data_IF_615200630306
#
_entry.id   IF_615200630306
#
_cell.length_a   1.000
_cell.length_b   1.000
_cell.length_c   1.000
_cell.angle_alpha   90.00
_cell.angle_beta   90.00
_cell.angle_gamma   90.00
#
_symmetry.space_group_name_H-M   'P 1'
#
loop_
_entity.id
_entity.type
_entity.pdbx_description
1 polymer ?
#
# COMPACT_ATOMS: atom_id res chain seq x y z
N UNK A 1 -60.61 -19.31 45.42
CA UNK A 1 -59.08 -18.29 45.02
C UNK A 1 -58.83 -19.08 44.28
N UNK A 2 -57.87 -18.82 43.44
CA UNK A 2 -57.29 -19.34 42.24
C UNK A 2 -55.80 -19.00 42.15
N UNK A 3 -54.66 -19.81 42.42
CA UNK A 3 -53.39 -19.10 42.58
C UNK A 3 -52.96 -19.36 41.15
N UNK A 4 -52.84 -17.94 40.54
CA UNK A 4 -51.89 -18.10 39.27
C UNK A 4 -50.35 -18.06 39.15
N UNK A 5 -49.94 -19.10 38.82
CA UNK A 5 -48.76 -19.55 38.75
C UNK A 5 -48.14 -18.42 37.23
N UNK A 6 -46.79 -18.11 38.32
CA UNK A 6 -46.39 -17.06 37.34
C UNK A 6 -44.93 -18.08 36.96
N UNK A 7 -44.80 -18.43 36.00
CA UNK A 7 -43.53 -19.19 34.81
C UNK A 7 -42.76 -17.85 34.58
N UNK A 8 -41.60 -17.68 35.24
CA UNK A 8 -40.58 -16.21 34.98
C UNK A 8 -39.45 -17.38 33.75
N UNK A 9 -40.03 -17.32 32.54
CA UNK A 9 -39.12 -17.94 31.48
C UNK A 9 -37.46 -16.66 31.46
N UNK A 10 -36.68 -17.49 32.16
CA UNK A 10 -35.36 -17.05 32.24
C UNK A 10 -34.69 -17.42 30.76
N UNK A 11 -34.73 -16.44 30.20
CA UNK A 11 -34.09 -16.28 28.55
C UNK A 11 -32.45 -15.94 29.25
N UNK A 12 -31.80 -17.51 29.37
CA UNK A 12 -30.14 -17.24 28.98
C UNK A 12 -29.45 -16.60 28.02
N UNK A 13 -29.40 -15.74 27.59
CA UNK A 13 -28.69 -14.85 26.76
C UNK A 13 -27.26 -15.62 27.05
N UNK A 14 -26.80 -16.79 26.34
CA UNK A 14 -25.51 -17.19 26.22
C UNK A 14 -24.45 -15.84 25.66
N UNK A 15 -24.00 -15.20 27.14
CA UNK A 15 -22.72 -14.34 26.77
C UNK A 15 -21.78 -15.42 26.43
N UNK A 16 -21.13 -15.47 24.59
CA UNK A 16 -20.50 -15.70 24.42
C UNK A 16 -19.17 -15.30 25.31
N UNK A 17 -18.26 -15.41 26.14
CA UNK A 17 -17.26 -15.03 27.20
C UNK A 17 -16.05 -15.03 25.79
N UNK A 18 -16.01 -13.72 25.66
CA UNK A 18 -14.36 -13.47 24.77
C UNK A 18 -13.75 -13.73 25.73
N UNK A 19 -12.72 -14.17 25.50
CA UNK A 19 -10.88 -13.75 25.56
C UNK A 19 -10.45 -11.73 26.30
N UNK A 20 -10.51 -11.94 27.48
CA UNK A 20 -10.12 -10.62 27.70
C UNK A 20 -9.43 -9.68 26.96
N UNK A 21 -9.54 -8.73 25.95
CA UNK A 21 -9.03 -7.86 25.22
C UNK A 21 -8.04 -7.37 26.43
N UNK A 22 -6.96 -7.32 26.01
CA UNK A 22 -5.73 -6.72 26.77
C UNK A 22 -5.31 -5.07 26.82
N UNK A 23 -5.95 -4.23 25.91
CA UNK A 23 -6.47 -3.14 25.83
C UNK A 23 -7.71 -2.52 25.20
N UNK A 24 -8.65 -1.84 26.28
CA UNK A 24 -9.99 -1.63 25.72
C UNK A 24 -10.08 -0.50 24.77
N UNK A 25 -8.70 0.44 25.19
CA UNK A 25 -9.06 1.59 23.99
C UNK A 25 -8.76 1.42 22.41
N UNK A 26 -7.86 0.25 22.06
CA UNK A 26 -7.99 -0.23 20.91
C UNK A 26 -8.91 -0.80 20.29
N UNK A 27 -9.71 -1.90 21.61
CA UNK A 27 -10.29 -2.46 21.01
C UNK A 27 -11.62 -2.27 20.52
N UNK A 28 -11.94 -0.86 21.33
CA UNK A 28 -12.92 0.03 20.68
C UNK A 28 -13.12 0.72 19.20
N UNK A 29 -11.58 0.93 19.22
CA UNK A 29 -11.40 1.62 17.74
C UNK A 29 -11.17 0.63 16.85
N UNK A 30 -10.95 -0.78 16.85
CA UNK A 30 -10.89 -1.82 15.74
C UNK A 30 -12.31 -2.84 15.88
N UNK A 31 -13.54 -2.36 16.11
CA UNK A 31 -14.45 -3.44 16.72
C UNK A 31 -15.70 -2.48 16.14
N UNK A 32 -16.23 -3.66 15.22
CA UNK A 32 -17.43 -3.28 14.80
C UNK A 32 -18.60 -4.15 14.47
N UNK A 33 -19.49 -3.98 15.09
CA UNK A 33 -20.95 -4.99 15.22
C UNK A 33 -20.38 -6.47 16.21
N UNK A 34 -19.61 -5.48 17.06
CA UNK A 34 -19.35 -6.88 17.72
C UNK A 34 -17.98 -7.54 17.77
N UNK A 35 -17.70 -7.29 16.41
CA UNK A 35 -16.73 -8.41 15.98
C UNK A 35 -15.11 -7.56 16.13
N UNK A 36 -14.35 -8.50 16.59
CA UNK A 36 -13.03 -7.15 17.26
C UNK A 36 -11.74 -8.02 16.31
N UNK A 37 -11.04 -6.73 14.88
CA UNK A 37 -10.10 -6.94 14.94
C UNK A 37 -9.16 -7.85 15.33
N UNK A 38 -8.40 -9.03 15.36
CA UNK A 38 -7.19 -9.08 15.45
C UNK A 38 -7.37 -10.40 16.86
N UNK A 39 -8.54 -10.43 16.94
CA UNK A 39 -9.73 -10.95 18.27
C UNK A 39 -10.55 -12.27 17.56
N UNK A 40 -10.99 -11.64 16.71
CA UNK A 40 -12.24 -12.47 16.19
C UNK A 40 -11.38 -13.80 14.74
N UNK A 41 -11.93 -15.06 14.85
CA UNK A 41 -11.23 -15.66 14.15
C UNK A 41 -12.49 -16.09 13.27
N UNK A 42 -12.20 -16.86 11.93
CA UNK A 42 -13.18 -17.29 10.95
C UNK A 42 -14.09 -18.61 11.63
N UNK A 43 -13.29 -19.08 12.72
CA UNK A 43 -13.91 -20.16 13.30
C UNK A 43 -15.27 -19.32 14.45
N UNK A 44 -14.69 -18.24 14.56
CA UNK A 44 -15.77 -17.56 15.66
C UNK A 44 -17.02 -17.01 14.52
N UNK A 45 -16.42 -16.40 13.40
CA UNK A 45 -17.80 -15.89 12.79
C UNK A 45 -18.62 -17.35 11.95
N UNK A 46 -17.74 -18.28 11.98
CA UNK A 46 -18.34 -19.33 11.45
C UNK A 46 -19.70 -20.16 12.39
N UNK A 47 -19.36 -19.92 14.03
CA UNK A 47 -20.42 -20.09 15.00
C UNK A 47 -21.55 -19.09 15.38
N UNK A 48 -20.87 -18.11 14.87
CA UNK A 48 -22.21 -16.94 15.00
C UNK A 48 -22.82 -16.41 13.70
N UNK A 49 -22.79 -17.25 13.01
CA UNK A 49 -23.28 -16.92 11.65
C UNK A 49 -22.77 -18.52 10.60
N UNK A 50 -23.81 -19.33 10.42
CA UNK A 50 -23.81 -20.50 9.69
C UNK A 50 -24.17 -20.31 8.15
N UNK A 51 -24.22 -19.26 7.54
CA UNK A 51 -24.35 -18.89 6.00
C UNK A 51 -22.69 -18.20 5.62
N UNK A 52 -21.69 -18.26 6.49
CA UNK A 52 -20.88 -17.56 6.15
C UNK A 52 -20.07 -18.39 5.20
N UNK A 53 -19.74 -17.94 3.85
CA UNK A 53 -19.47 -17.87 2.82
C UNK A 53 -18.40 -17.18 2.16
N UNK A 54 -17.23 -17.82 0.85
CA UNK A 54 -16.64 -16.89 0.78
C UNK A 54 -16.86 -16.05 -0.24
N UNK A 55 -16.44 -14.81 -0.14
CA UNK A 55 -16.57 -14.13 -1.45
C UNK A 55 -15.35 -13.14 -2.27
N UNK A 56 -15.83 -12.61 -3.29
CA UNK A 56 -14.49 -12.33 -3.84
C UNK A 56 -14.69 -10.59 -3.21
N UNK A 57 -13.34 -10.21 -3.33
CA UNK A 57 -13.62 -8.45 -2.81
C UNK A 57 -12.66 -7.86 -3.50
N UNK A 58 -13.27 -6.90 -4.24
CA UNK A 58 -12.47 -5.64 -4.66
C UNK A 58 -11.23 -4.91 -4.02
N UNK A 59 -9.69 -4.89 -4.10
CA UNK A 59 -9.14 -4.26 -3.35
C UNK A 59 -8.91 -3.00 -3.86
N UNK A 60 -9.25 -2.07 -3.21
CA UNK A 60 -9.72 -0.61 -3.87
C UNK A 60 -8.21 0.13 -3.78
N UNK A 61 -7.46 -0.04 -2.59
CA UNK A 61 -6.19 0.44 -2.37
C UNK A 61 -4.84 -0.04 -3.52
N UNK A 62 -5.29 -1.68 -3.80
CA UNK A 62 -4.24 -2.87 -4.46
C UNK A 62 -5.29 -3.11 -5.75
N UNK A 63 -5.48 -2.64 -6.83
CA UNK A 63 -6.42 -3.06 -7.88
C UNK A 63 -5.81 -4.04 -8.40
N UNK A 64 -6.67 -4.62 -9.88
CA UNK A 64 -5.86 -6.24 -9.90
C UNK A 64 -4.74 -5.55 -10.98
N UNK A 65 -4.72 -4.11 -11.38
CA UNK A 65 -3.48 -3.40 -12.04
C UNK A 65 -2.66 -2.72 -11.45
N UNK A 66 -2.34 -3.47 -9.80
CA UNK A 66 -1.07 -2.86 -9.28
C UNK A 66 -0.29 -4.19 -8.91
N UNK A 67 0.98 -4.07 -9.34
CA UNK A 67 1.80 -4.75 -8.95
C UNK A 67 2.36 -4.92 -7.47
N UNK A 68 2.16 -5.87 -7.23
CA UNK A 68 2.26 -5.90 -5.64
C UNK A 68 1.10 -6.74 -5.18
N UNK A 69 0.88 -7.21 -3.70
CA UNK A 69 -0.04 -7.92 -3.32
C UNK A 69 0.19 -7.69 -1.27
N UNK A 70 -0.80 -7.38 -1.06
CA UNK A 70 -0.91 -6.39 0.56
C UNK A 70 -0.64 -8.22 1.10
N UNK A 71 0.41 -8.35 1.63
CA UNK A 71 0.78 -9.90 2.45
C UNK A 71 0.20 -9.57 3.52
N UNK A 72 -0.12 -8.63 4.17
CA UNK A 72 -0.83 -9.02 5.23
C UNK A 72 -2.50 -9.83 5.41
N UNK A 73 -2.90 -9.57 4.40
CA UNK A 73 -4.34 -10.75 4.02
C UNK A 73 -4.23 -11.69 2.73
N UNK A 74 -5.43 -12.30 2.22
CA UNK A 74 -5.24 -13.00 1.36
C UNK A 74 -6.62 -11.47 -0.02
N UNK A 75 -5.35 -10.91 -0.53
CA UNK A 75 -5.93 -10.24 -1.63
C UNK A 75 -7.09 -10.74 -2.44
N UNK A 76 -8.00 -10.18 -2.42
CA UNK A 76 -9.46 -10.66 -3.66
C UNK A 76 -10.38 -11.47 -2.92
N UNK A 77 -10.38 -11.89 -2.09
CA UNK A 77 -10.79 -12.73 -1.26
C UNK A 77 -11.58 -12.39 0.05
N UNK A 78 -12.73 -12.61 0.72
CA UNK A 78 -13.16 -12.43 1.61
C UNK A 78 -14.22 -13.43 2.90
N UNK A 79 -14.94 -13.37 3.71
CA UNK A 79 -16.02 -13.77 3.82
C UNK A 79 -17.19 -13.14 4.03
N UNK A 80 -18.10 -13.44 3.77
CA UNK A 80 -19.36 -12.73 3.71
C UNK A 80 -20.79 -13.45 4.37
N UNK A 81 -21.88 -12.70 5.42
CA UNK A 81 -23.12 -13.33 5.78
C UNK A 81 -24.06 -12.66 5.12
N UNK A 82 -25.27 -12.99 5.14
CA UNK A 82 -26.85 -12.53 5.03
C UNK A 82 -26.97 -11.23 6.37
N UNK A 83 -26.72 -12.03 7.20
CA UNK A 83 -26.64 -11.98 8.64
C UNK A 83 -25.98 -10.51 9.09
N UNK A 84 -25.01 -9.60 8.50
CA UNK A 84 -24.34 -8.90 8.66
C UNK A 84 -23.88 -7.94 7.09
N UNK A 85 -25.07 -7.24 6.26
CA UNK A 85 -24.79 -7.23 5.16
C UNK A 85 -24.25 -5.60 5.42
N UNK A 86 -22.84 -6.29 3.92
CA UNK A 86 -22.30 -4.93 3.63
C UNK A 86 -20.81 -5.10 4.10
N UNK A 87 -21.14 -6.15 5.60
CA UNK A 87 -19.15 -5.95 6.05
C UNK A 87 -19.16 -7.72 5.26
N UNK A 88 -17.53 -7.38 4.85
CA UNK A 88 -16.78 -8.60 4.33
C UNK A 88 -15.39 -8.66 5.45
N UNK A 89 -15.27 -9.97 5.96
CA UNK A 89 -14.09 -9.94 6.58
C UNK A 89 -13.34 -10.85 6.00
N UNK A 90 -12.17 -10.20 5.74
CA UNK A 90 -10.66 -10.90 5.10
C UNK A 90 -9.59 -10.95 6.57
N UNK A 91 -9.24 -12.49 5.88
CA UNK A 91 -8.16 -13.12 7.51
C UNK A 91 -6.55 -12.69 7.21
N UNK A 92 -5.81 -12.78 7.86
CA UNK A 92 -4.76 -12.74 7.71
C UNK A 92 -4.27 -13.91 6.95
N UNK A 93 -3.30 -13.66 5.62
CA UNK A 93 -2.89 -14.98 4.61
C UNK A 93 -2.57 -16.05 5.94
N UNK A 94 -1.40 -16.01 6.63
CA UNK A 94 -1.04 -17.45 7.23
C UNK A 94 -2.00 -17.24 8.50
N UNK A 95 -2.90 -16.67 8.36
CA UNK A 95 -3.66 -17.00 10.39
C UNK A 95 -5.23 -16.98 10.64
N UNK A 96 -5.90 -17.77 10.81
CA UNK A 96 -6.80 -17.45 11.22
C UNK A 96 -7.92 -16.12 11.75
N UNK A 97 -7.36 -14.95 12.17
CA UNK A 97 -7.72 -13.95 12.65
C UNK A 97 -8.00 -13.23 11.85
N UNK A 98 -9.18 -12.61 11.81
CA UNK A 98 -9.79 -11.27 10.80
C UNK A 98 -8.66 -9.95 11.06
N UNK A 99 -7.99 -9.81 10.02
CA UNK A 99 -6.74 -8.25 9.95
C UNK A 99 -7.62 -6.89 9.74
N UNK A 100 -8.62 -7.74 8.86
CA UNK A 100 -9.06 -6.51 8.10
C UNK A 100 -10.65 -6.51 8.06
N UNK A 101 -11.36 -5.52 8.07
CA UNK A 101 -13.15 -5.69 7.43
C UNK A 101 -13.35 -4.50 6.71
N UNK A 102 -14.00 -4.96 5.45
CA UNK A 102 -14.14 -4.45 4.32
C UNK A 102 -15.63 -3.46 4.61
N UNK A 103 -16.46 -2.99 4.60
CA UNK A 103 -17.89 -2.54 4.53
C UNK A 103 -17.85 -1.95 3.27
N UNK A 104 -19.00 -2.17 2.53
CA UNK A 104 -19.60 -2.34 0.88
C UNK A 104 -20.53 -1.06 1.36
N UNK A 105 -21.07 -0.31 0.12
CA UNK A 105 -22.64 0.12 0.30
C UNK A 105 -23.55 0.12 0.76
N UNK A 106 -23.49 -1.56 1.16
CA UNK A 106 -24.91 -2.07 1.49
C UNK A 106 -24.62 -1.97 3.86
N UNK A 107 -23.44 -1.32 3.93
CA UNK A 107 -23.44 -1.09 5.06
C UNK A 107 -24.41 -0.31 5.61
N UNK A 108 -24.89 -0.54 6.74
CA UNK A 108 -25.68 0.78 7.66
C UNK A 108 -25.32 0.64 9.38
N UNK A 109 -24.54 1.56 10.08
CA UNK A 109 -23.94 1.11 11.24
C UNK A 109 -23.14 1.76 11.89
N UNK A 110 -22.80 1.65 12.79
CA UNK A 110 -21.44 2.37 13.81
C UNK A 110 -20.30 2.20 13.35
N UNK A 111 -19.12 3.34 12.93
CA UNK A 111 -17.80 3.03 13.15
C UNK A 111 -17.01 2.97 14.39
N UNK A 112 -16.32 2.29 14.40
CA UNK A 112 -15.62 1.89 15.78
C UNK A 112 -15.67 3.02 16.42
N UNK A 113 -15.51 4.51 15.91
CA UNK A 113 -15.25 5.80 16.81
C UNK A 113 -16.74 6.08 17.46
N UNK A 114 -17.65 5.23 16.98
CA UNK A 114 -19.24 5.57 17.69
C UNK A 114 -20.15 6.35 16.49
N UNK A 115 -19.44 6.65 15.46
CA UNK A 115 -20.40 7.57 14.42
C UNK A 115 -21.15 6.11 13.72
N UNK A 116 -22.38 6.70 12.82
CA UNK A 116 -23.43 5.73 12.55
C UNK A 116 -23.19 6.65 11.38
N UNK A 117 -23.44 5.92 10.19
CA UNK A 117 -23.61 6.30 8.77
C UNK A 117 -24.04 5.14 7.75
N UNK A 118 -24.49 5.61 7.37
CA UNK A 118 -25.14 5.01 6.14
C UNK A 118 -24.75 4.74 4.32
N UNK A 119 -23.66 3.99 4.24
CA UNK A 119 -22.53 3.85 3.31
C UNK A 119 -23.58 3.91 1.34
N UNK A 120 -24.82 3.30 1.68
CA UNK A 120 -25.27 3.69 0.64
C UNK A 120 -25.71 5.43 -0.07
N UNK A 121 -25.83 6.35 1.02
CA UNK A 121 -26.29 7.28 1.17
C UNK A 121 -25.02 8.63 1.26
N UNK A 122 -23.90 8.23 1.82
CA UNK A 122 -22.35 9.01 1.99
C UNK A 122 -22.11 8.98 1.48
N UNK A 123 -21.37 10.58 1.45
CA UNK A 123 -20.84 10.81 0.23
C UNK A 123 -19.67 11.90 0.56
N UNK A 124 -18.68 12.22 -0.20
CA UNK A 124 -17.58 12.96 0.57
C UNK A 124 -17.03 13.65 1.22
N UNK A 125 -18.21 14.95 1.02
CA UNK A 125 -18.90 16.39 1.59
C UNK A 125 -19.16 15.61 2.91
N UNK A 126 -19.70 14.65 3.44
CA UNK A 126 -20.26 14.09 4.38
C UNK A 126 -19.20 13.68 5.34
N UNK A 127 -17.96 12.98 4.74
CA UNK A 127 -17.10 12.51 5.12
C UNK A 127 -15.84 13.68 5.80
N UNK A 128 -16.00 14.38 4.70
CA UNK A 128 -15.07 15.78 5.55
C UNK A 128 -15.74 16.22 6.51
N UNK A 129 -17.30 16.27 6.38
CA UNK A 129 -18.17 17.04 8.30
C UNK A 129 -17.61 16.51 9.22
N UNK A 130 -17.49 14.65 8.97
CA UNK A 130 -17.55 14.12 10.25
C UNK A 130 -15.69 13.39 10.08
N UNK A 131 -14.84 13.75 9.55
CA UNK A 131 -13.29 13.90 9.86
C UNK A 131 -12.69 15.20 9.25
N UNK A 132 -12.82 16.38 9.52
CA UNK A 132 -12.00 16.94 9.19
C UNK A 132 -10.78 17.34 8.76
N UNK A 133 -9.70 16.18 9.56
CA UNK A 133 -8.82 16.45 8.97
C UNK A 133 -8.34 15.25 7.79
N UNK A 134 -9.34 14.75 7.00
CA UNK A 134 -9.34 14.26 5.44
C UNK A 134 -8.90 15.10 4.19
N UNK A 135 -10.02 16.25 4.52
CA UNK A 135 -10.20 17.18 3.47
C UNK A 135 -8.85 17.29 2.88
N UNK A 136 -7.63 17.58 2.74
CA UNK A 136 -6.75 17.85 2.51
C UNK A 136 -5.59 16.77 2.11
N UNK A 137 -6.16 15.60 2.49
CA UNK A 137 -5.28 14.40 2.48
C UNK A 137 -5.69 13.20 1.29
N UNK A 138 -5.80 13.70 0.17
CA UNK A 138 -5.87 13.25 -1.29
C UNK A 138 -4.42 12.44 -1.51
N UNK A 139 -5.23 11.13 -1.21
CA UNK A 139 -4.48 9.94 -1.73
C UNK A 139 -4.88 9.08 -2.92
N UNK A 140 -3.35 8.83 -3.68
CA UNK A 140 -3.92 7.51 -4.65
C UNK A 140 -2.95 6.76 -5.18
N UNK A 141 -2.65 5.43 -5.30
CA UNK A 141 -1.50 4.52 -5.84
C UNK A 141 -1.82 5.13 -7.15
N UNK A 142 -0.32 5.27 -8.13
CA UNK A 142 -0.84 5.27 -9.60
C UNK A 142 -1.97 4.28 -10.22
N UNK A 143 -1.69 3.12 -9.50
CA UNK A 143 -2.70 1.57 -10.05
C UNK A 143 -3.65 2.10 -9.33
N UNK A 144 -3.99 2.87 -8.64
CA UNK A 144 -5.45 2.49 -7.69
C UNK A 144 -6.63 3.21 -9.03
N UNK A 145 -7.38 3.00 -8.87
CA UNK A 145 -9.19 3.54 -9.24
C UNK A 145 -9.35 4.28 -8.31
N UNK A 146 -9.62 4.36 -7.01
CA UNK A 146 -9.90 5.18 -5.80
C UNK A 146 -8.89 6.19 -5.22
N UNK A 147 -9.92 7.91 -4.99
CA UNK A 147 -8.80 8.62 -4.20
C UNK A 147 -8.93 7.57 -2.52
N UNK A 148 -8.22 7.67 -1.93
CA UNK A 148 -8.22 7.23 -0.32
C UNK A 148 -8.21 8.17 0.47
N UNK A 149 -8.91 8.27 1.49
CA UNK A 149 -9.03 9.09 2.69
C UNK A 149 -8.32 8.50 3.98
N UNK A 150 -7.55 8.28 5.28
CA UNK A 150 -7.28 7.50 6.04
C UNK A 150 -6.84 7.81 6.88
N UNK A 151 -6.89 7.39 7.68
CA UNK A 151 -5.74 7.35 9.00
C UNK A 151 -4.91 5.90 9.68
N UNK A 152 -4.47 6.22 10.31
CA UNK A 152 -3.70 4.57 10.73
C UNK A 152 -5.24 2.69 11.01
N UNK A 153 -5.99 3.45 11.11
CA UNK A 153 -7.06 2.37 11.26
C UNK A 153 -8.22 1.76 10.40
N UNK A 154 -8.22 3.49 9.62
CA UNK A 154 -9.81 3.14 8.93
C UNK A 154 -9.17 4.29 7.68
N UNK A 155 -9.40 3.77 6.34
CA UNK A 155 -9.56 4.25 4.82
C UNK A 155 -10.92 3.88 4.35
N UNK A 156 -11.01 5.38 3.51
CA UNK A 156 -12.72 5.44 3.10
C UNK A 156 -12.08 5.99 1.48
N UNK A 157 -12.68 5.45 0.53
CA UNK A 157 -12.54 5.07 -1.06
C UNK A 157 -13.75 6.10 -1.66
N UNK A 158 -13.41 6.50 -2.88
CA UNK A 158 -14.04 7.08 -3.91
C UNK A 158 -13.48 6.99 -5.39
N UNK A 159 -14.41 6.43 -6.38
CA UNK A 159 -14.37 6.13 -7.35
C UNK A 159 -13.30 7.29 -7.65
N UNK A 160 -12.38 7.05 -8.78
CA UNK A 160 -11.46 8.19 -10.17
C UNK A 160 -12.67 7.84 -10.91
N UNK A 161 -13.32 9.22 -11.48
CA UNK A 161 -13.87 9.33 -12.92
C UNK A 161 -12.64 9.54 -13.72
N UNK A 162 -12.36 8.52 -14.84
CA UNK A 162 -11.17 8.49 -16.09
C UNK A 162 -11.35 9.41 -16.71
N UNK A 163 -12.97 9.54 -17.43
CA UNK A 163 -13.34 10.87 -17.56
C UNK A 163 -13.20 12.23 -17.72
N UNK A 164 -13.32 12.48 -16.44
CA UNK A 164 -12.91 13.54 -16.10
C UNK A 164 -11.37 14.57 -16.16
N UNK A 165 -11.49 14.91 -17.60
CA UNK A 165 -10.24 16.02 -17.72
C UNK A 165 -9.76 17.32 -17.47
N UNK A 166 -9.36 17.75 -16.93
CA UNK A 166 -7.90 17.62 -16.97
C UNK A 166 -8.02 16.63 -15.61
N UNK A 167 -7.17 15.61 -15.45
CA UNK A 167 -7.46 14.72 -14.27
C UNK A 167 -6.73 15.42 -13.13
N UNK A 168 -6.01 16.37 -12.96
CA UNK A 168 -4.97 17.33 -12.41
C UNK A 168 -4.68 18.53 -12.65
N UNK A 169 -4.96 19.74 -12.24
CA UNK A 169 -5.36 19.65 -10.72
C UNK A 169 -6.84 18.86 -10.34
N UNK A 170 -6.79 18.39 -8.83
CA UNK A 170 -7.93 17.80 -8.64
C UNK A 170 -9.07 18.61 -8.49
N UNK A 171 -10.38 18.41 -9.16
CA UNK A 171 -11.35 19.33 -9.16
C UNK A 171 -12.20 18.61 -7.49
N UNK A 172 -11.49 18.88 -6.59
CA UNK A 172 -12.42 18.81 -5.08
C UNK A 172 -13.32 18.95 -5.41
N UNK A 173 -13.82 20.25 -5.86
CA UNK A 173 -15.95 20.48 -5.90
C UNK A 173 -16.31 19.35 -6.44
N UNK A 174 -16.18 19.11 -8.08
CA UNK A 174 -16.88 17.88 -8.74
C UNK A 174 -16.75 16.54 -7.56
N UNK A 175 -15.89 16.11 -6.94
CA UNK A 175 -15.39 14.94 -6.08
C UNK A 175 -16.71 14.72 -4.75
N UNK A 176 -16.91 16.25 -4.31
CA UNK A 176 -17.51 16.52 -2.60
C UNK A 176 -19.13 15.69 -2.90
N UNK A 177 -19.78 15.69 -4.11
CA UNK A 177 -21.11 15.03 -4.36
C UNK A 177 -20.69 13.09 -4.78
N UNK A 178 -19.56 12.55 -4.60
CA UNK A 178 -19.24 11.51 -4.84
C UNK A 178 -19.33 10.60 -3.82
N UNK A 179 -20.16 9.38 -3.85
CA UNK A 179 -20.39 8.54 -2.96
C UNK A 179 -19.06 7.79 -2.37
N UNK A 180 -18.93 7.95 -1.10
CA UNK A 180 -17.90 6.83 -1.09
C UNK A 180 -17.91 5.34 -0.97
N UNK A 181 -17.49 4.22 -2.01
CA UNK A 181 -17.60 3.34 -2.55
C UNK A 181 -17.47 2.00 -1.69
N UNK A 182 -16.33 2.23 -0.49
CA UNK A 182 -16.19 1.22 0.49
C UNK A 182 -15.41 1.95 1.72
N UNK A 183 -15.04 1.39 2.63
CA UNK A 183 -14.42 1.38 3.87
C UNK A 183 -13.85 0.50 4.08
N UNK A 184 -12.10 0.54 4.57
CA UNK A 184 -11.21 -0.61 5.00
C UNK A 184 -11.24 -0.18 6.63
N UNK A 185 -11.72 -1.29 7.16
CA UNK A 185 -10.92 -0.81 8.95
C UNK A 185 -9.81 -1.89 8.67
N UNK A 186 -8.55 -1.51 8.86
CA UNK A 186 -7.04 -2.42 8.86
C UNK A 186 -6.29 -2.43 10.02
N UNK A 187 -5.94 -3.42 10.97
CA UNK A 187 -4.81 -3.37 11.87
C UNK A 187 -4.07 -4.68 11.17
N UNK A 188 -2.37 -4.18 11.49
CA UNK A 188 -1.54 -5.65 11.84
C UNK A 188 -1.80 -6.00 13.02
N UNK A 189 -2.04 -7.54 12.59
CA UNK A 189 -3.16 -8.27 14.16
C UNK A 189 -1.54 -8.54 15.27
N UNK A 190 0.00 -8.84 14.42
CA UNK A 190 1.15 -8.91 15.57
C UNK A 190 1.88 -7.80 15.45
N UNK A 191 1.00 -6.26 14.72
CA UNK A 191 2.14 -5.35 16.11
C UNK A 191 1.10 -5.35 17.31
N UNK A 192 0.06 -5.89 17.29
CA UNK A 192 -0.68 -5.56 18.69
C UNK A 192 -0.47 -7.16 19.77
N UNK A 193 0.28 -8.15 19.05
CA UNK A 193 0.68 -9.05 19.92
C UNK A 193 2.51 -9.15 20.00
N UNK A 194 2.63 -8.36 19.26
CA UNK A 194 4.38 -7.68 19.47
C UNK A 194 4.37 -6.89 21.03
N UNK A 195 3.21 -6.13 20.74
CA UNK A 195 3.27 -5.00 22.03
C UNK A 195 2.83 -5.72 23.02
N UNK A 196 1.77 -6.48 23.53
CA UNK A 196 1.20 -7.11 24.39
C UNK A 196 2.86 -8.99 24.56
N UNK A 197 3.35 -8.62 23.80
CA UNK A 197 4.50 -9.75 24.67
C UNK A 197 5.75 -8.80 25.05
N UNK A 198 5.35 -7.48 25.29
CA UNK A 198 6.37 -6.58 26.11
C UNK A 198 7.36 -5.98 24.96
N UNK A 199 7.57 -5.92 23.95
CA UNK A 199 8.40 -4.98 23.25
C UNK A 199 8.19 -3.35 23.20
N UNK A 200 8.35 -3.04 24.53
CA UNK A 200 8.25 -1.25 24.98
C UNK A 200 9.66 -1.00 24.70
N UNK A 201 10.67 -0.67 23.52
CA UNK A 201 11.42 0.17 23.14
C UNK A 201 10.43 1.60 22.47
N UNK A 202 10.64 2.96 23.12
CA UNK A 202 10.19 4.28 22.81
C UNK A 202 10.52 5.01 22.23
N UNK A 203 11.91 4.02 21.42
CA UNK A 203 12.74 4.95 20.46
C UNK A 203 12.09 4.86 18.92
N UNK A 204 10.77 3.98 18.66
CA UNK A 204 10.41 3.40 17.49
C UNK A 204 9.27 4.70 17.55
N UNK A 205 9.13 5.99 17.42
CA UNK A 205 8.46 6.85 17.10
C UNK A 205 8.72 8.01 16.18
N UNK A 206 9.91 8.44 16.18
CA UNK A 206 10.00 9.34 15.14
C UNK A 206 11.23 8.80 13.94
N UNK A 207 10.68 7.68 13.33
CA UNK A 207 11.33 7.25 11.84
C UNK A 207 10.54 6.48 11.07
N UNK A 208 10.39 6.90 9.93
CA UNK A 208 9.46 6.22 8.41
C UNK A 208 9.89 4.27 8.84
N UNK A 209 8.55 4.21 8.92
CA UNK A 209 8.14 2.83 8.75
C UNK A 209 8.50 1.77 10.04
N UNK A 210 7.28 2.09 11.36
CA UNK A 210 7.44 1.40 12.33
C UNK A 210 6.35 -0.25 11.96
N UNK A 211 7.10 -1.13 11.30
CA UNK A 211 6.78 -2.29 11.15
C UNK A 211 7.56 -2.71 12.20
N UNK A 212 7.21 -3.38 13.34
CA UNK A 212 7.71 -4.55 14.56
C UNK A 212 7.49 -5.11 14.09
N UNK A 213 6.48 -5.57 13.35
CA UNK A 213 5.36 -6.37 12.38
C UNK A 213 6.21 -7.18 11.19
N UNK A 214 7.42 -6.21 10.68
CA UNK A 214 8.05 -6.70 9.66
C UNK A 214 9.07 -7.57 9.84
N UNK A 215 9.70 -6.97 11.20
CA UNK A 215 10.57 -7.77 12.04
C UNK A 215 9.94 -9.67 12.27
N UNK A 216 8.60 -9.87 12.71
CA UNK A 216 8.35 -11.02 13.15
C UNK A 216 7.95 -12.16 11.72
N UNK A 217 7.08 -11.56 11.33
CA UNK A 217 6.30 -12.35 9.75
C UNK A 217 8.20 -12.82 9.07
N UNK A 218 8.91 -12.17 9.29
CA UNK A 218 10.64 -11.96 8.77
C UNK A 218 11.15 -13.06 9.30
N UNK A 219 11.23 -12.87 10.65
CA UNK A 219 11.81 -14.28 11.44
C UNK A 219 11.46 -15.85 11.11
N UNK A 220 9.95 -15.83 11.29
CA UNK A 220 9.10 -17.54 10.89
C UNK A 220 9.55 -17.51 9.89
N UNK A 221 9.60 -17.17 8.78
CA UNK A 221 9.98 -17.46 7.18
C UNK A 221 11.17 -17.67 7.18
N UNK A 222 12.67 -16.58 7.70
CA UNK A 222 13.62 -16.99 7.50
C UNK A 222 14.32 -18.21 8.07
N UNK A 223 13.68 -18.96 8.97
CA UNK A 223 14.37 -20.32 9.36
C UNK A 223 13.43 -21.37 8.62
N UNK A 224 12.90 -21.30 7.47
CA UNK A 224 12.86 -22.33 6.46
C UNK A 224 12.96 -22.36 5.66
N UNK A 225 13.82 -20.89 4.83
CA UNK A 225 14.52 -20.66 3.43
C UNK A 225 16.14 -20.11 3.80
N UNK A 226 16.74 -21.18 2.96
CA UNK A 226 17.95 -21.32 2.67
C UNK A 226 17.96 -20.00 1.14
N UNK A 227 17.22 -19.51 1.06
CA UNK A 227 16.88 -18.81 -0.19
C UNK A 227 16.99 -16.99 -0.07
N UNK A 228 17.70 -16.65 -0.24
CA UNK A 228 17.84 -14.71 -0.08
C UNK A 228 16.04 -13.84 0.29
N UNK A 229 16.45 -13.23 0.84
CA UNK A 229 15.36 -12.14 0.92
C UNK A 229 15.03 -11.31 -0.41
N UNK A 230 14.24 -11.17 -1.17
CA UNK A 230 14.17 -10.49 -2.05
C UNK A 230 12.97 -9.45 -2.01
N UNK A 231 12.93 -8.33 -3.43
CA UNK A 231 12.54 -6.81 -3.16
C UNK A 231 11.85 -6.64 -4.58
N UNK A 232 11.08 -6.54 -5.17
CA UNK A 232 11.04 -5.97 -6.06
C UNK A 232 10.41 -4.29 -6.48
N UNK A 233 11.01 -3.75 -7.07
CA UNK A 233 10.54 -1.52 -6.84
C UNK A 233 10.52 -1.77 -5.23
N UNK A 234 11.11 -1.93 -4.59
CA UNK A 234 10.89 -1.56 -2.63
C UNK A 234 10.11 -2.31 -1.94
N UNK A 235 8.80 -3.35 -2.86
CA UNK A 235 8.56 -4.48 -2.34
C UNK A 235 8.95 -5.65 -2.32
N UNK A 236 8.73 -6.17 -0.66
CA UNK A 236 9.07 -7.56 -0.77
C UNK A 236 8.33 -8.42 -1.10
N UNK A 237 8.68 -8.94 -1.99
CA UNK A 237 8.10 -10.11 -2.81
C UNK A 237 8.67 -11.84 -2.75
N UNK A 238 7.73 -12.84 -3.19
CA UNK A 238 8.06 -14.41 -3.02
C UNK A 238 9.57 -14.26 -4.27
N UNK A 239 10.24 -15.80 -4.30
CA UNK A 239 10.71 -16.06 -5.48
C UNK A 239 9.70 -16.44 -6.43
N UNK A 240 9.22 -17.13 -6.24
CA UNK A 240 8.03 -17.56 -7.05
C UNK A 240 7.57 -16.43 -8.13
N UNK A 241 7.16 -15.12 -7.82
CA UNK A 241 6.77 -13.51 -8.21
C UNK A 241 7.90 -13.42 -9.09
N UNK A 242 9.43 -13.71 -8.97
CA UNK A 242 10.23 -13.06 -9.62
C UNK A 242 10.45 -13.88 -11.14
N UNK A 243 10.04 -15.19 -11.28
CA UNK A 243 9.71 -15.58 -12.34
C UNK A 243 8.94 -15.34 -13.15
N UNK A 244 8.33 -14.92 -12.86
CA UNK A 244 6.50 -14.05 -13.73
C UNK A 244 7.72 -12.57 -14.41
N UNK A 245 8.90 -11.87 -14.09
CA UNK A 245 9.12 -11.36 -14.48
C UNK A 245 10.01 -11.92 -16.05
N UNK A 246 9.96 -10.39 -17.14
CA UNK A 246 10.87 -10.80 -18.27
C UNK A 246 12.30 -10.03 -18.07
N UNK A 247 13.26 -10.85 -17.52
CA UNK A 247 14.80 -10.29 -17.30
C UNK A 247 15.37 -9.34 -17.57
N UNK A 248 15.00 -8.93 -19.31
CA UNK A 248 15.06 -7.52 -19.73
C UNK A 248 14.23 -6.25 -19.58
N UNK A 249 13.02 -6.79 -18.28
CA UNK A 249 12.30 -5.51 -18.41
C UNK A 249 13.16 -5.03 -16.18
N UNK A 250 14.19 -6.10 -15.89
CA UNK A 250 15.41 -5.34 -15.15
C UNK A 250 16.36 -4.13 -15.44
N UNK A 251 16.50 -3.22 -14.66
CA UNK A 251 17.32 -2.06 -14.55
C UNK A 251 18.43 -2.62 -13.33
N UNK A 252 18.02 -3.45 -12.48
CA UNK A 252 19.29 -3.48 -11.42
C UNK A 252 18.98 -4.29 -10.81
N UNK A 253 19.97 -4.92 -10.02
CA UNK A 253 19.79 -5.64 -9.50
C UNK A 253 21.16 -5.48 -8.20
N UNK A 254 20.34 -5.24 -6.56
CA UNK A 254 21.69 -5.04 -5.69
C UNK A 254 21.99 -6.38 -4.97
N UNK A 255 23.04 -7.03 -4.62
CA UNK A 255 22.98 -7.71 -3.28
C UNK A 255 23.63 -7.94 -2.14
N UNK A 256 22.74 -7.71 -0.94
CA UNK A 256 23.43 -7.14 0.21
C UNK A 256 23.55 -8.53 0.82
N UNK A 257 25.14 -8.60 1.40
CA UNK A 257 25.40 -9.88 2.29
C UNK A 257 25.86 -9.20 3.74
N UNK A 258 26.04 -8.18 3.77
CA UNK A 258 26.63 -7.53 4.99
C UNK A 258 25.40 -8.06 6.04
N UNK A 259 25.74 -8.95 7.28
CA UNK A 259 25.51 -9.71 8.46
C UNK A 259 24.37 -8.37 8.97
N UNK A 260 25.03 -7.13 9.53
CA UNK A 260 24.53 -6.58 9.83
C UNK A 260 23.54 -5.50 9.38
N UNK A 261 23.28 -5.14 7.94
CA UNK A 261 22.04 -5.27 7.37
C UNK A 261 21.19 -5.75 6.87
N UNK A 262 21.12 -7.59 6.66
CA UNK A 262 20.58 -8.27 6.63
C UNK A 262 19.91 -8.83 8.07
N UNK A 263 20.16 -8.88 9.10
CA UNK A 263 19.55 -8.67 9.92
C UNK A 263 18.38 -7.52 10.40
N UNK A 264 18.94 -6.07 10.57
CA UNK A 264 18.08 -5.21 10.22
C UNK A 264 17.29 -5.82 8.92
N UNK A 265 16.57 -6.15 7.60
CA UNK A 265 15.86 -6.34 7.26
C UNK A 265 15.22 -7.49 7.52
N UNK A 266 15.15 -8.14 8.85
CA UNK A 266 14.69 -9.57 9.36
C UNK A 266 15.40 -10.83 8.86
N UNK A 267 16.38 -10.77 8.03
CA UNK A 267 16.78 -12.09 7.25
C UNK A 267 17.95 -12.48 8.15
N UNK A 268 18.26 -13.84 8.20
CA UNK A 268 18.94 -14.78 9.03
C UNK A 268 19.25 -15.21 7.42
N UNK A 269 19.25 -14.94 6.22
CA UNK A 269 19.22 -16.01 5.03
C UNK A 269 21.14 -15.20 4.70
N UNK A 270 22.13 -16.63 4.75
CA UNK A 270 23.12 -16.47 4.34
C UNK A 270 23.57 -16.14 2.75
N UNK A 271 22.25 -15.76 2.31
CA UNK A 271 22.38 -15.90 0.34
C UNK A 271 22.06 -14.09 0.60
N UNK A 272 21.96 -13.75 1.43
CA UNK A 272 21.72 -12.18 1.58
C UNK A 272 20.32 -11.39 1.26
N UNK A 273 20.23 -10.17 1.26
CA UNK A 273 19.16 -9.74 0.43
C UNK A 273 19.40 -8.77 -0.87
N UNK A 274 18.13 -9.13 -1.67
CA UNK A 274 18.26 -8.90 -3.37
C UNK A 274 17.50 -7.80 -3.65
N UNK A 275 17.77 -6.33 -3.70
CA UNK A 275 17.12 -5.16 -4.54
C UNK A 275 16.95 -5.70 -5.66
N UNK A 276 16.22 -5.85 -6.61
CA UNK A 276 15.56 -5.41 -7.83
C UNK A 276 15.00 -5.05 -8.32
N UNK A 277 15.22 -4.13 -9.22
CA UNK A 277 14.21 -2.45 -9.41
C UNK A 277 14.10 -2.94 -11.28
N UNK A 278 12.83 -2.29 -11.66
CA UNK A 278 12.75 -2.45 -12.92
C UNK A 278 12.73 -1.54 -13.96
N UNK A 279 12.97 -1.33 -15.19
CA UNK A 279 13.18 -0.07 -15.91
C UNK A 279 11.73 0.83 -15.74
N UNK A 280 10.32 0.43 -15.59
CA UNK A 280 9.72 1.32 -15.58
C UNK A 280 9.58 2.34 -13.99
N UNK A 281 10.07 1.25 -12.97
CA UNK A 281 10.43 2.02 -11.47
C UNK A 281 11.78 2.63 -11.44
N UNK A 282 12.72 2.16 -12.00
CA UNK A 282 13.86 3.51 -12.27
C UNK A 282 13.72 4.52 -13.24
N UNK A 283 12.58 4.37 -13.64
CA UNK A 283 12.20 5.58 -14.97
C UNK A 283 11.32 6.60 -14.07
N UNK A 284 10.60 5.98 -13.55
CA UNK A 284 9.83 7.25 -12.19
C UNK A 284 10.88 7.94 -11.47
N UNK A 285 12.12 6.88 -10.64
CA UNK A 285 12.37 7.51 -9.76
C UNK A 285 13.44 8.48 -10.50
N UNK A 286 13.86 8.40 -11.17
CA UNK A 286 15.09 9.95 -11.85
C UNK A 286 14.12 10.69 -12.03
N UNK A 287 12.92 10.15 -13.50
CA UNK A 287 12.30 11.47 -13.86
C UNK A 287 12.14 12.20 -12.54
N UNK A 288 11.32 11.65 -11.40
CA UNK A 288 10.67 13.02 -10.21
C UNK A 288 12.18 13.48 -9.93
N UNK A 289 13.12 12.83 -9.59
CA UNK A 289 14.67 13.39 -9.10
C UNK A 289 14.77 14.68 -10.35
N UNK A 290 15.47 14.13 -11.70
CA UNK A 290 15.66 14.96 -12.53
C UNK A 290 14.58 16.24 -12.28
N UNK A 291 13.27 15.90 -12.29
CA UNK A 291 12.08 17.15 -12.38
C UNK A 291 12.59 18.07 -11.14
N UNK A 292 12.68 17.49 -9.58
CA UNK A 292 13.22 18.42 -8.56
C UNK A 292 14.48 18.88 -8.94
N UNK A 293 15.13 18.68 -10.13
CA UNK A 293 16.65 19.41 -9.84
C UNK A 293 16.50 20.69 -11.35
N UNK A 294 15.35 20.49 -12.35
CA UNK A 294 15.93 21.21 -13.40
C UNK A 294 14.04 21.37 -13.91
N UNK A 295 13.77 23.03 -13.76
CA UNK A 295 12.31 23.14 -14.09
C UNK A 295 11.74 22.86 -15.77
N UNK A 296 13.51 23.48 -16.66
CA UNK A 296 13.28 23.02 -18.16
C UNK A 296 13.11 21.32 -18.31
N UNK A 297 13.55 20.42 -17.50
CA UNK A 297 13.34 18.99 -17.50
C UNK A 297 11.96 18.75 -17.51
N UNK A 298 11.54 18.99 -16.12
CA UNK A 298 10.18 18.66 -15.64
C UNK A 298 8.83 19.29 -16.72
N UNK A 299 9.83 20.10 -16.92
CA UNK A 299 8.32 20.62 -18.48
C UNK A 299 8.45 19.89 -19.42
N UNK A 300 9.06 19.90 -20.17
CA UNK A 300 9.94 18.31 -20.71
C UNK A 300 9.48 16.70 -20.62
N UNK A 301 9.24 16.47 -19.31
CA UNK A 301 8.81 15.43 -19.39
C UNK A 301 7.23 15.40 -19.09
N UNK A 302 6.51 16.57 -19.25
CA UNK A 302 4.86 16.33 -19.30
C UNK A 302 4.13 15.57 -20.59
N UNK A 303 4.88 15.69 -21.69
CA UNK A 303 3.87 15.10 -22.82
C UNK A 303 4.50 13.57 -22.78
N UNK A 304 3.17 13.12 -23.20
CA UNK A 304 2.99 11.40 -23.40
C UNK A 304 3.87 11.00 -24.55
N UNK A 305 4.81 10.44 -24.11
CA UNK A 305 5.61 9.50 -24.92
C UNK A 305 7.05 10.59 -25.33
N UNK A 306 6.90 11.48 -24.62
CA UNK A 306 8.36 12.45 -25.10
C UNK A 306 9.43 11.61 -25.19
N UNK A 307 9.85 10.13 -23.85
CA UNK A 307 10.56 9.37 -23.33
C UNK A 307 11.29 8.84 -24.95
N UNK A 308 10.25 8.72 -26.09
CA UNK A 308 11.21 8.06 -27.56
C UNK A 308 11.88 9.14 -28.11
N UNK A 309 11.15 10.20 -27.87
CA UNK A 309 12.09 11.53 -28.12
C UNK A 309 13.31 12.02 -27.53
N UNK A 310 13.61 11.47 -26.37
CA UNK A 310 14.77 12.06 -25.81
C UNK A 310 16.12 11.09 -25.76
N UNK A 311 17.13 11.64 -26.10
CA UNK A 311 18.17 11.20 -26.12
C UNK A 311 19.24 11.25 -24.16
N UNK A 312 19.36 10.38 -23.57
CA UNK A 312 20.33 10.94 -22.54
C UNK A 312 21.59 10.70 -22.41
N UNK A 313 22.64 11.40 -21.95
CA UNK A 313 24.14 11.18 -21.99
C UNK A 313 24.31 12.02 -20.49
N UNK A 314 25.33 10.94 -20.10
CA UNK A 314 25.86 11.10 -18.96
C UNK A 314 27.43 11.28 -18.83
N UNK A 315 27.38 12.70 -18.23
CA UNK A 315 29.39 13.12 -18.05
C UNK A 315 29.69 12.37 -19.86
N UNK A 316 29.03 13.09 -20.78
CA UNK A 316 29.45 13.02 -22.56
C UNK A 316 28.92 11.86 -22.84
N UNK A 317 28.86 10.56 -21.65
CA UNK A 317 28.48 9.33 -22.48
C UNK A 317 27.14 9.35 -23.03
N UNK A 318 27.05 9.07 -24.73
CA UNK A 318 25.84 9.06 -25.23
C UNK A 318 24.71 7.28 -24.45
N UNK A 319 23.94 7.31 -23.48
CA UNK A 319 22.87 6.59 -23.47
C UNK A 319 22.19 5.50 -24.31
N UNK A 320 22.48 4.30 -24.90
CA UNK A 320 21.80 3.48 -25.93
C UNK A 320 20.62 2.53 -25.16
N UNK A 321 20.88 2.29 -24.38
CA UNK A 321 19.99 1.12 -23.70
C UNK A 321 20.66 0.65 -22.45
N UNK A 322 19.46 0.28 -21.35
CA UNK A 322 19.72 -0.94 -20.24
C UNK A 322 20.45 0.42 -18.86
N UNK A 323 20.05 2.13 -19.32
CA UNK A 323 20.74 3.14 -18.63
C UNK A 323 19.57 3.62 -17.68
N UNK A 324 18.40 2.88 -17.15
CA UNK A 324 17.04 2.95 -16.63
C UNK A 324 17.96 2.82 -14.80
N UNK A 325 18.84 2.13 -14.55
CA UNK A 325 19.25 1.54 -13.57
C UNK A 325 20.68 2.89 -13.30
N UNK A 326 21.72 3.31 -14.09
CA UNK A 326 22.41 4.12 -14.36
C UNK A 326 22.33 5.57 -13.49
N UNK A 327 20.92 5.97 -14.47
CA UNK A 327 20.24 7.22 -14.26
C UNK A 327 19.46 7.35 -12.58
N UNK A 328 18.91 6.05 -12.65
CA UNK A 328 18.11 6.13 -11.04
C UNK A 328 19.39 5.75 -10.04
N UNK A 329 20.69 5.65 -10.27
CA UNK A 329 21.35 5.84 -8.98
C UNK A 329 21.68 7.19 -8.79
N UNK A 330 21.80 8.03 -9.69
CA UNK A 330 22.03 9.18 -9.45
C UNK A 330 21.53 10.08 -8.66
N UNK A 331 21.97 10.36 -7.22
CA UNK A 331 21.34 11.35 -6.03
C UNK A 331 22.32 12.80 -5.76
N UNK A 332 21.86 13.53 -4.73
CA UNK A 332 22.55 14.56 -4.53
C UNK A 332 23.83 14.91 -3.79
N UNK A 333 24.42 13.54 -3.90
CA UNK A 333 25.69 13.32 -3.19
C UNK A 333 26.69 13.58 -4.88
N UNK A 334 26.09 13.00 -5.73
CA UNK A 334 26.72 12.62 -7.12
C UNK A 334 26.64 13.80 -8.31
N UNK A 335 25.22 14.13 -8.19
CA UNK A 335 24.90 15.10 -9.24
C UNK A 335 25.35 16.64 -9.13
N UNK A 336 26.04 17.18 -10.51
CA UNK A 336 26.82 18.31 -10.77
C UNK A 336 25.68 19.26 -11.41
N UNK A 337 24.72 18.51 -11.98
CA UNK A 337 23.77 19.17 -13.36
C UNK A 337 23.13 18.70 -14.46
N UNK A 338 22.19 19.68 -14.55
CA UNK A 338 21.06 18.78 -15.85
C UNK A 338 21.11 20.05 -16.90
N UNK A 339 21.46 19.70 -18.70
CA UNK A 339 21.29 20.33 -19.30
C UNK A 339 20.51 19.91 -20.46
N UNK A 340 19.25 20.92 -20.54
CA UNK A 340 18.22 20.12 -21.68
C UNK A 340 19.02 20.53 -23.25
N UNK A 341 19.14 20.17 -24.06
CA UNK A 341 19.40 20.03 -25.40
C UNK A 341 18.10 20.43 -26.24
N UNK A 342 18.19 21.17 -27.45
CA UNK A 342 17.66 21.04 -28.74
C UNK A 342 18.18 20.24 -29.74
N UNK A 343 17.16 19.75 -30.24
CA UNK A 343 17.82 18.61 -31.28
C UNK A 343 18.61 19.67 -32.37
N UNK A 344 18.95 21.02 -32.83
CA UNK A 344 20.01 21.29 -33.38
C UNK A 344 21.52 21.00 -32.70
N UNK A 345 21.79 21.78 -31.08
CA UNK A 345 22.79 21.14 -30.73
C UNK A 345 22.77 19.68 -30.32
N UNK A 346 21.99 19.06 -29.94
CA UNK A 346 22.12 17.33 -30.02
C UNK A 346 22.86 16.92 -31.37
N UNK A 347 22.21 17.39 -32.14
CA UNK A 347 22.67 17.14 -33.77
C UNK A 347 24.40 17.99 -34.07
N UNK A 348 24.98 19.26 -33.36
CA UNK A 348 26.14 19.55 -33.39
C UNK A 348 26.85 18.71 -32.54
N UNK A 349 26.58 18.60 -31.69
CA UNK A 349 27.23 18.17 -30.14
C UNK A 349 27.39 16.43 -30.33
N UNK A 350 26.67 16.21 -30.97
CA UNK A 350 26.32 14.42 -30.48
C UNK A 350 26.42 13.48 -31.66
N UNK A 351 25.77 14.32 -32.69
CA UNK A 351 25.70 13.71 -34.16
C UNK A 351 24.38 12.66 -33.98
N UNK A 352 23.57 13.16 -32.91
CA UNK A 352 22.45 12.64 -33.05
C UNK A 352 21.02 13.37 -33.75
N UNK A 353 20.38 12.90 -34.60
CA UNK A 353 19.41 13.01 -35.65
C UNK A 353 18.29 12.44 -35.01
N UNK A 354 17.94 11.02 -34.92
CA UNK A 354 16.45 10.83 -34.42
C UNK A 354 15.70 11.36 -33.05
N UNK A 355 16.62 11.97 -32.36
CA UNK A 355 15.84 12.45 -31.39
C UNK A 355 15.89 13.91 -31.56
N UNK A 356 14.66 14.60 -30.45
CA UNK A 356 14.40 15.88 -30.56
C UNK A 356 14.69 16.28 -29.52
N UNK A 357 15.23 15.83 -28.61
CA UNK A 357 15.67 16.46 -27.26
C UNK A 357 17.23 15.46 -26.57
N UNK A 358 18.22 16.65 -26.53
CA UNK A 358 19.26 16.12 -25.48
C UNK A 358 19.16 16.36 -23.95
N UNK A 359 19.34 15.15 -22.94
CA UNK A 359 19.16 15.71 -21.48
C UNK A 359 20.39 14.81 -21.11
N UNK A 360 21.77 16.32 -20.84
CA UNK A 360 22.92 15.81 -20.42
C UNK A 360 22.73 15.76 -18.91
N UNK A 361 23.09 15.04 -18.30
CA UNK A 361 23.32 14.95 -16.56
C UNK A 361 24.85 15.14 -16.44
N UNK A 362 25.48 15.29 -15.49
CA UNK A 362 26.71 15.71 -14.90
C UNK A 362 26.88 15.26 -14.00
N UNK A 363 27.96 14.63 -13.01
CA UNK A 363 27.92 13.84 -11.78
C UNK A 363 29.66 13.91 -11.74
N UNK A 364 29.89 13.75 -10.21
CA UNK A 364 30.67 13.45 -9.98
C UNK A 364 31.43 12.35 -10.51
N UNK A 365 32.32 11.49 -11.06
CA UNK A 365 32.32 10.30 -11.38
C UNK A 365 33.64 9.76 -10.71
N UNK A 366 33.14 8.90 -9.58
CA UNK A 366 34.09 7.82 -8.68
C UNK A 366 34.47 7.11 -10.00
N UNK A 367 36.07 7.60 -10.05
CA UNK A 367 37.00 6.14 -10.42
C UNK A 367 36.32 5.04 -9.27
N UNK A 368 35.93 4.17 -10.19
CA UNK A 368 35.71 2.99 -9.52
C UNK A 368 36.81 2.50 -9.59
#
# INVERSE_FOLDING_TARGET
MKKTLAIIITILFHYVSYAQLRDTALAKRITINGFCLCSTTIADLRKSNPDLKETDVEEMDLSKNCFGEDQQFLAGKGYYTNAQPGIIFQKERDSAFISKIRLTREFKGKLPDGNFIDLKKFLLKDLFKLYPQFKDKWQSRDCSEYWKFSNDTISFYVKINKNKKPQFPIDKQFYLNKPIEGVDITISCGLIRARDAGYRDARYRDTWYNDAWYHDALYHDAEKHKDGVYYLDRIRVHKSDLQKINPTDIASLDVIKDSVITKRFGSNSTAGLFFIETKNFAKSRYQKYFSSKSPEYAKLITDPGIDAAIQYILNDKVLKENFEGDLAGINDKRFKGIKILTKAELISIYGISDKDYGVVISTDLTKK
#
